data_IF_803677866887
#
_entry.id   IF_803677866887
#
_cell.length_a   1.000
_cell.length_b   1.000
_cell.length_c   1.000
_cell.angle_alpha   90.00
_cell.angle_beta   90.00
_cell.angle_gamma   90.00
#
_symmetry.space_group_name_H-M   'P 1'
#
loop_
_entity.id
_entity.type
_entity.pdbx_description
1 polymer ?
#
# COMPACT_ATOMS: atom_id res chain seq x y z
N UNK A 1 -27.69 41.65 10.04
CA UNK A 1 -27.72 40.23 10.41
C UNK A 1 -28.39 39.45 9.24
N UNK A 2 -26.98 38.93 8.45
CA UNK A 2 -26.82 37.41 7.53
C UNK A 2 -25.89 36.78 8.19
N UNK A 3 -26.10 35.50 8.77
CA UNK A 3 -24.96 34.51 9.26
C UNK A 3 -25.61 33.38 8.03
N UNK A 4 -24.85 33.62 7.49
CA UNK A 4 -24.67 32.03 6.48
C UNK A 4 -22.96 31.97 6.02
N UNK A 5 -22.17 31.66 7.31
CA UNK A 5 -20.75 30.47 7.04
C UNK A 5 -21.59 29.82 6.29
N UNK A 6 -20.94 29.62 4.82
CA UNK A 6 -21.21 28.62 3.93
C UNK A 6 -19.77 27.46 4.66
N UNK A 7 -20.55 26.21 5.08
CA UNK A 7 -19.03 25.27 5.34
C UNK A 7 -18.24 25.04 4.32
N UNK A 8 -16.98 25.27 4.34
CA UNK A 8 -16.24 24.94 2.98
C UNK A 8 -15.81 23.05 3.84
N UNK A 9 -16.39 22.46 2.69
CA UNK A 9 -16.81 21.32 3.30
C UNK A 9 -14.80 21.15 2.76
N UNK A 10 -14.15 20.38 3.61
CA UNK A 10 -12.72 20.29 4.10
C UNK A 10 -12.28 19.10 2.73
N UNK A 11 -11.78 19.63 1.94
CA UNK A 11 -11.30 18.64 1.01
C UNK A 11 -10.63 17.62 1.62
N UNK A 12 -11.23 16.23 1.06
CA UNK A 12 -10.44 14.73 1.72
C UNK A 12 -9.31 14.68 1.94
N UNK A 13 -8.29 14.22 3.13
CA UNK A 13 -6.92 13.93 3.10
C UNK A 13 -6.68 13.05 1.76
N UNK A 14 -5.49 13.32 0.89
CA UNK A 14 -4.99 12.19 0.23
C UNK A 14 -3.86 12.05 0.88
N UNK A 15 -4.05 10.17 0.53
CA UNK A 15 -2.89 9.43 0.84
C UNK A 15 -2.29 8.74 -0.45
N UNK A 16 -1.30 8.89 -1.31
CA UNK A 16 -0.77 8.44 -2.37
C UNK A 16 0.19 7.07 -1.41
N UNK A 17 -0.33 6.43 -2.76
CA UNK A 17 0.07 4.50 -2.06
C UNK A 17 1.44 4.34 -3.23
N UNK A 18 2.45 4.54 -3.73
CA UNK A 18 3.28 3.70 -4.45
C UNK A 18 3.66 2.19 -4.39
N UNK A 19 2.48 1.21 -4.90
CA UNK A 19 2.82 -0.17 -4.96
C UNK A 19 3.87 -0.49 -6.26
N UNK A 20 4.31 -1.74 -5.64
CA UNK A 20 4.78 -3.03 -6.73
C UNK A 20 4.10 -4.39 -6.54
N UNK A 21 3.40 -4.51 -7.63
CA UNK A 21 2.61 -5.95 -7.95
C UNK A 21 3.58 -7.14 -7.49
N UNK A 22 4.81 -7.35 -7.58
CA UNK A 22 5.74 -8.27 -6.60
C UNK A 22 5.93 -8.43 -5.39
N UNK A 23 5.99 -6.93 -4.79
CA UNK A 23 6.09 -7.00 -3.52
C UNK A 23 5.42 -7.68 -2.25
N UNK A 24 5.47 -8.51 -1.40
CA UNK A 24 4.64 -9.48 -0.42
C UNK A 24 3.82 -7.94 0.56
N UNK A 25 5.17 -7.57 0.64
CA UNK A 25 4.22 -6.46 1.69
C UNK A 25 3.21 -5.24 1.42
N UNK A 26 3.24 -4.87 -0.11
CA UNK A 26 2.63 -3.78 -0.48
C UNK A 26 0.86 -4.83 -0.41
N UNK A 27 1.17 -5.59 -0.72
CA UNK A 27 0.16 -6.82 -0.51
C UNK A 27 -0.98 -6.73 0.64
N UNK A 28 0.12 -7.16 2.03
CA UNK A 28 -0.18 -7.03 3.16
C UNK A 28 -0.79 -5.32 3.84
N UNK A 29 0.00 -4.51 3.77
CA UNK A 29 -0.08 -3.24 3.62
C UNK A 29 -1.66 -2.66 2.86
N UNK A 30 -1.58 -3.23 1.69
CA UNK A 30 -3.09 -2.61 1.14
C UNK A 30 -4.19 -3.31 2.12
N UNK A 31 -3.85 -4.50 2.53
CA UNK A 31 -5.42 -4.80 3.18
C UNK A 31 -5.33 -4.01 4.60
N UNK A 32 -4.22 -3.32 5.50
CA UNK A 32 -4.07 -2.81 6.80
C UNK A 32 -4.51 -1.33 6.34
N UNK A 33 -4.26 -0.63 5.13
CA UNK A 33 -4.48 0.34 4.61
C UNK A 33 -5.86 0.76 5.02
N UNK A 34 -6.53 -0.05 3.91
CA UNK A 34 -8.17 -0.40 3.69
C UNK A 34 -9.07 -0.43 4.56
N UNK A 35 -8.33 -0.84 5.96
CA UNK A 35 -9.08 -1.10 7.23
C UNK A 35 -8.80 -0.18 8.44
N UNK A 36 -7.66 1.04 7.79
CA UNK A 36 -7.10 2.00 8.62
C UNK A 36 -7.82 3.03 8.23
N UNK A 37 -8.11 3.11 7.02
CA UNK A 37 -8.65 4.19 6.67
C UNK A 37 -10.34 4.24 6.75
N UNK A 38 -11.27 3.00 6.89
CA UNK A 38 -12.51 2.88 6.83
C UNK A 38 -13.46 3.79 7.72
N UNK A 39 -14.53 4.83 7.47
CA UNK A 39 -14.74 5.39 7.91
C UNK A 39 -14.49 6.47 8.14
N UNK A 40 -12.80 7.11 7.06
CA UNK A 40 -12.50 8.19 7.60
C UNK A 40 -12.71 8.99 5.75
N UNK A 41 -12.68 10.72 5.80
CA UNK A 41 -12.87 11.36 4.64
C UNK A 41 -10.98 11.31 4.09
N UNK A 42 -11.14 10.18 3.28
CA UNK A 42 -9.77 9.42 2.99
C UNK A 42 -9.78 9.49 1.22
N UNK A 43 -9.00 10.09 0.51
CA UNK A 43 -8.49 9.43 -1.00
C UNK A 43 -8.12 8.75 -1.12
N UNK A 44 -7.61 7.43 -1.09
CA UNK A 44 -6.25 6.80 -1.49
C UNK A 44 -6.02 6.61 -2.96
N UNK A 45 -4.96 7.54 -3.26
CA UNK A 45 -4.22 7.57 -4.50
C UNK A 45 -3.07 6.51 -4.94
N UNK A 46 -3.29 5.56 -5.76
CA UNK A 46 -2.69 4.38 -5.87
C UNK A 46 -1.55 4.95 -6.87
N UNK A 47 -0.69 4.56 -6.97
CA UNK A 47 0.51 4.85 -8.17
C UNK A 47 1.51 3.79 -8.29
N UNK A 48 1.93 3.17 -9.42
CA UNK A 48 3.04 2.19 -9.71
C UNK A 48 4.17 2.75 -9.55
N UNK A 49 4.87 1.49 -8.94
CA UNK A 49 6.43 1.42 -8.13
C UNK A 49 6.96 -0.12 -8.83
N UNK A 50 8.52 0.12 -9.29
CA UNK A 50 8.97 -1.35 -9.62
C UNK A 50 10.15 -1.57 -8.96
N UNK A 51 10.19 -2.36 -7.90
CA UNK A 51 11.12 -2.68 -7.38
C UNK A 51 12.84 -3.01 -8.12
N UNK A 52 12.19 -3.82 -9.16
CA UNK A 52 13.32 -4.38 -9.95
C UNK A 52 13.26 -3.53 -11.34
N UNK A 53 13.64 -2.53 -12.09
CA UNK A 53 12.95 -1.81 -12.77
C UNK A 53 14.14 -2.65 -13.98
N UNK A 54 13.82 -2.66 -15.42
CA UNK A 54 15.02 -3.27 -16.58
C UNK A 54 16.20 -2.22 -16.17
N UNK A 55 17.39 -3.10 -16.22
CA UNK A 55 17.41 -4.58 -16.86
C UNK A 55 17.68 -5.11 -15.42
N UNK A 56 17.25 -5.15 -13.95
CA UNK A 56 17.46 -5.65 -12.95
C UNK A 56 16.40 -7.24 -13.68
N UNK A 57 17.67 -8.14 -13.17
CA UNK A 57 16.38 -9.46 -13.34
C UNK A 57 15.28 -9.67 -12.15
N UNK A 58 14.51 -10.45 -12.59
CA UNK A 58 13.64 -10.45 -11.85
C UNK A 58 13.91 -11.89 -10.45
N UNK A 59 13.30 -11.86 -9.60
CA UNK A 59 13.35 -13.30 -8.77
C UNK A 59 12.88 -14.17 -8.61
N UNK A 60 13.80 -15.61 -8.96
CA UNK A 60 12.80 -16.80 -9.61
C UNK A 60 11.90 -17.11 -8.43
N UNK A 61 11.02 -17.62 -8.14
CA UNK A 61 9.93 -18.04 -6.75
C UNK A 61 10.63 -19.48 -6.66
N UNK A 62 11.05 -20.50 -7.57
CA UNK A 62 11.77 -21.57 -7.19
C UNK A 62 13.34 -21.55 -6.71
N UNK A 63 13.53 -20.47 -6.87
CA UNK A 63 15.16 -20.25 -5.69
C UNK A 63 15.37 -20.07 -4.79
N UNK A 64 15.90 -20.71 -4.11
CA UNK A 64 16.00 -20.55 -2.20
C UNK A 64 16.14 -19.56 -1.64
N UNK A 65 16.75 -18.13 -2.46
CA UNK A 65 16.67 -17.03 -1.58
C UNK A 65 15.56 -16.48 -1.47
N UNK A 66 14.05 -16.86 -1.88
CA UNK A 66 12.54 -16.25 -1.87
C UNK A 66 11.86 -17.67 -0.48
N UNK A 67 12.19 -18.83 -1.33
CA UNK A 67 11.91 -19.93 -0.16
C UNK A 67 12.33 -19.33 1.26
N UNK A 68 13.61 -18.93 1.41
CA UNK A 68 14.14 -18.59 2.77
C UNK A 68 13.42 -17.26 3.59
N UNK A 69 13.41 -16.50 2.53
CA UNK A 69 13.61 -14.67 3.26
C UNK A 69 11.88 -14.74 3.09
N UNK A 70 10.75 -15.60 2.44
CA UNK A 70 9.40 -15.58 2.85
C UNK A 70 9.35 -16.05 4.22
N UNK A 71 9.81 -17.16 4.78
CA UNK A 71 9.73 -18.14 5.43
C UNK A 71 9.99 -17.30 6.97
N UNK A 72 11.23 -16.91 6.63
CA UNK A 72 11.70 -15.95 8.03
C UNK A 72 11.26 -14.84 7.94
N UNK A 73 10.66 -13.81 6.99
CA UNK A 73 10.04 -12.36 7.09
C UNK A 73 8.69 -12.65 6.77
N UNK A 74 8.51 -12.58 5.90
CA UNK A 74 7.23 -12.12 5.12
C UNK A 74 5.44 -13.27 5.78
N UNK A 75 5.89 -14.77 5.91
CA UNK A 75 4.55 -15.20 6.33
C UNK A 75 4.34 -14.72 7.43
N UNK A 76 5.38 -14.84 8.82
CA UNK A 76 5.00 -14.11 9.76
C UNK A 76 4.49 -12.88 10.23
N UNK A 77 4.86 -11.68 8.99
CA UNK A 77 4.05 -10.50 8.92
C UNK A 77 2.77 -10.95 8.55
N UNK A 78 2.29 -11.52 7.78
CA UNK A 78 1.46 -12.00 7.25
C UNK A 78 -0.10 -12.37 8.42
N UNK A 79 0.54 -12.84 9.67
CA UNK A 79 -0.50 -13.72 10.44
C UNK A 79 -0.76 -12.38 11.30
N UNK A 80 -0.34 -11.44 11.31
CA UNK A 80 -0.90 -10.07 11.91
C UNK A 80 -2.28 -9.76 11.79
#
# INVERSE_FOLDING_TARGET
>A
MNTLQSATAEAPLKIYVWLDFVCPYCLIGDALLKQAVAGLDVEVIWKPFELRPYPTPTLKPEDDYLQTVWKRHVYPTAEF
#
